data_IF_132465175522
#
_entry.id   IF_132465175522
#
_cell.length_a   1.000
_cell.length_b   1.000
_cell.length_c   1.000
_cell.angle_alpha   90.00
_cell.angle_beta   90.00
_cell.angle_gamma   90.00
#
_symmetry.space_group_name_H-M   'P 1'
#
loop_
_entity.id
_entity.type
_entity.pdbx_description
1 polymer ?
#
# COMPACT_ATOMS: atom_id res chain seq x y z
N UNK A 1 -32.21 -15.51 50.16
CA UNK A 1 -33.04 -14.30 49.19
C UNK A 1 -31.60 -13.72 48.43
N UNK A 2 -31.31 -14.72 47.09
CA UNK A 2 -30.12 -14.27 46.84
C UNK A 2 -30.71 -13.30 45.68
N UNK A 3 -29.97 -11.74 45.23
CA UNK A 3 -30.33 -10.82 44.01
C UNK A 3 -28.89 -11.10 43.13
N UNK A 4 -28.79 -11.74 42.28
CA UNK A 4 -28.19 -11.98 40.94
C UNK A 4 -28.30 -11.03 40.11
N UNK A 5 -27.56 -9.80 40.11
CA UNK A 5 -27.19 -8.81 39.14
C UNK A 5 -26.62 -9.16 37.57
N UNK A 6 -28.07 -9.41 37.03
CA UNK A 6 -27.46 -9.65 35.17
C UNK A 6 -26.81 -8.19 34.35
N UNK A 7 -25.33 -8.66 34.40
CA UNK A 7 -24.48 -7.12 33.62
C UNK A 7 -25.12 -7.86 32.11
N UNK A 8 -26.05 -6.99 31.62
CA UNK A 8 -26.19 -7.00 30.15
C UNK A 8 -25.26 -5.72 29.97
N UNK A 9 -23.81 -6.54 29.05
CA UNK A 9 -22.67 -5.75 27.83
C UNK A 9 -23.34 -4.85 27.18
N UNK A 10 -24.05 -4.04 26.91
CA UNK A 10 -24.44 -3.61 25.65
C UNK A 10 -23.50 -2.89 24.70
N UNK A 11 -23.10 -4.05 23.77
CA UNK A 11 -21.88 -3.93 22.56
C UNK A 11 -22.30 -2.25 22.22
N UNK A 12 -22.41 -1.39 21.98
CA UNK A 12 -22.16 -0.28 21.32
C UNK A 12 -21.35 -0.10 20.02
N UNK A 13 -22.01 -0.93 18.99
CA UNK A 13 -21.64 -0.96 17.60
C UNK A 13 -21.57 0.63 17.12
N UNK A 14 -20.76 1.41 17.27
CA UNK A 14 -20.64 3.08 16.87
C UNK A 14 -20.20 2.85 15.03
N UNK A 15 -21.34 3.03 14.52
CA UNK A 15 -22.19 3.44 13.21
C UNK A 15 -21.32 4.89 12.74
N UNK A 16 -20.14 4.30 12.31
CA UNK A 16 -19.16 5.86 11.97
C UNK A 16 -20.10 5.47 10.37
N UNK A 17 -21.30 6.52 10.44
CA UNK A 17 -21.85 6.61 8.78
C UNK A 17 -21.13 7.73 7.97
N UNK A 18 -20.14 7.54 6.86
CA UNK A 18 -19.45 8.36 6.13
C UNK A 18 -20.25 9.16 5.12
N UNK A 19 -20.00 10.61 5.84
CA UNK A 19 -20.54 11.56 5.13
C UNK A 19 -19.91 11.40 3.61
N UNK A 20 -20.93 10.87 2.99
CA UNK A 20 -20.68 10.30 1.05
C UNK A 20 -20.89 12.42 0.87
N UNK A 21 -19.93 12.39 -0.09
CA UNK A 21 -19.91 13.55 -0.93
C UNK A 21 -21.14 13.97 -1.54
N UNK A 22 -22.61 13.57 -1.70
CA UNK A 22 -23.52 13.59 -2.34
C UNK A 22 -23.75 15.07 -2.30
N UNK A 23 -23.01 15.71 -3.16
CA UNK A 23 -23.75 16.98 -4.07
C UNK A 23 -24.66 17.24 -4.80
N UNK A 24 -25.72 17.30 -4.95
CA UNK A 24 -27.47 17.23 -5.42
C UNK A 24 -26.92 18.08 -7.00
N UNK A 25 -25.86 18.42 -7.10
CA UNK A 25 -25.81 19.22 -8.64
C UNK A 25 -25.42 18.28 -9.70
N UNK A 26 -26.40 18.37 -10.51
CA UNK A 26 -26.39 17.57 -11.74
C UNK A 26 -25.00 18.17 -12.38
N UNK A 27 -24.01 17.50 -12.65
CA UNK A 27 -22.84 17.89 -12.96
C UNK A 27 -23.32 17.26 -14.79
N UNK A 28 -22.88 17.67 -16.08
CA UNK A 28 -22.65 16.95 -17.29
C UNK A 28 -21.88 15.66 -17.04
N UNK A 29 -22.23 14.86 -18.18
CA UNK A 29 -21.78 13.65 -17.80
C UNK A 29 -20.29 13.49 -18.23
N UNK A 30 -19.42 13.05 -17.26
CA UNK A 30 -18.24 13.08 -17.27
C UNK A 30 -17.52 12.86 -19.03
N UNK A 31 -16.63 13.39 -19.27
CA UNK A 31 -16.01 12.82 -20.34
C UNK A 31 -15.47 11.93 -20.47
N UNK A 32 -15.77 10.84 -21.56
CA UNK A 32 -14.93 9.51 -21.97
C UNK A 32 -13.59 9.69 -21.94
N UNK A 33 -12.71 9.25 -20.77
CA UNK A 33 -11.43 8.74 -21.06
C UNK A 33 -10.86 8.25 -22.38
N UNK A 34 -9.94 8.94 -22.99
CA UNK A 34 -9.39 8.46 -24.19
C UNK A 34 -8.35 7.46 -24.18
N UNK A 35 -8.95 5.96 -24.60
CA UNK A 35 -7.93 4.64 -24.37
C UNK A 35 -6.65 4.95 -24.45
N UNK A 36 -6.35 6.29 -25.31
CA UNK A 36 -4.51 6.70 -25.49
C UNK A 36 -4.06 7.63 -24.11
N UNK A 37 -5.51 8.71 -23.31
CA UNK A 37 -5.08 9.73 -22.25
C UNK A 37 -4.60 9.02 -21.66
N UNK A 38 -3.69 9.64 -21.08
CA UNK A 38 -3.04 9.72 -19.16
C UNK A 38 -3.41 10.91 -18.54
N UNK A 39 -4.17 9.90 -17.17
CA UNK A 39 -4.63 11.33 -16.28
C UNK A 39 -4.18 11.41 -15.44
N UNK A 40 -3.82 12.78 -15.18
CA UNK A 40 -2.24 12.51 -13.76
C UNK A 40 -3.22 13.88 -13.20
N UNK A 41 -3.49 13.89 -11.58
CA UNK A 41 -3.31 14.84 -10.59
C UNK A 41 -2.98 14.98 -9.17
N UNK A 42 -2.56 16.20 -9.04
CA UNK A 42 -2.43 16.15 -7.32
C UNK A 42 -3.52 15.50 -6.46
N UNK A 43 -3.81 14.59 -6.11
CA UNK A 43 -4.72 14.13 -5.28
C UNK A 43 -4.81 14.79 -4.03
N UNK A 44 -3.74 15.06 -3.31
CA UNK A 44 -3.57 15.68 -1.44
C UNK A 44 -2.08 16.39 -2.39
N UNK A 45 -2.41 17.64 -2.18
CA UNK A 45 -1.24 18.49 -2.02
C UNK A 45 -0.65 19.22 -0.44
N UNK A 46 0.22 18.49 0.15
CA UNK A 46 1.16 18.81 1.09
C UNK A 46 0.80 19.97 1.68
N UNK A 47 0.27 20.72 2.46
CA UNK A 47 0.11 22.13 3.02
C UNK A 47 1.23 22.55 4.33
N UNK A 48 1.21 23.58 4.85
CA UNK A 48 1.92 24.07 6.56
C UNK A 48 0.97 22.82 7.34
N UNK A 49 -0.09 22.91 7.44
CA UNK A 49 -0.84 22.10 8.20
C UNK A 49 -0.89 20.45 7.95
N UNK A 50 -0.82 19.78 6.57
CA UNK A 50 -0.51 18.37 6.55
C UNK A 50 0.66 18.23 5.54
N UNK A 51 2.10 18.40 6.39
CA UNK A 51 2.83 18.46 5.41
C UNK A 51 3.24 17.16 4.75
N UNK A 52 2.85 16.16 5.08
CA UNK A 52 2.72 15.05 4.76
C UNK A 52 1.62 14.16 3.87
N UNK A 53 1.78 13.84 2.95
CA UNK A 53 0.38 13.25 1.96
C UNK A 53 1.01 11.85 1.50
N UNK A 54 0.94 10.64 2.01
CA UNK A 54 1.96 9.91 1.48
C UNK A 54 1.03 8.33 1.22
N UNK A 55 1.76 7.55 1.11
CA UNK A 55 1.57 5.61 1.64
C UNK A 55 -0.27 5.62 1.13
N UNK A 56 -0.43 5.94 0.03
CA UNK A 56 -1.95 5.97 -0.55
C UNK A 56 -2.22 4.63 -1.00
N UNK A 57 -3.07 3.88 -1.08
CA UNK A 57 -4.25 3.35 -1.77
C UNK A 57 -5.13 3.56 -2.50
N UNK A 58 -5.69 2.86 -3.95
CA UNK A 58 -7.06 3.10 -4.18
C UNK A 58 -7.70 1.75 -4.30
N UNK A 59 -9.03 1.82 -4.30
CA UNK A 59 -9.98 0.71 -4.47
C UNK A 59 -11.08 1.12 -5.37
N UNK A 60 -11.46 0.28 -6.72
CA UNK A 60 -12.43 0.53 -7.38
C UNK A 60 -13.69 0.00 -6.62
N UNK A 61 -14.80 0.85 -6.41
CA UNK A 61 -16.23 0.39 -6.01
C UNK A 61 -17.17 -0.33 -7.43
N UNK A 62 -18.13 -1.00 -7.12
CA UNK A 62 -18.98 -1.69 -8.19
C UNK A 62 -18.93 -0.45 -9.28
N UNK A 63 -19.40 0.35 -8.61
CA UNK A 63 -20.10 1.55 -9.58
C UNK A 63 -18.87 1.76 -10.56
N UNK A 64 -17.61 1.79 -10.34
CA UNK A 64 -16.91 2.69 -10.78
C UNK A 64 -15.63 3.92 -10.45
N UNK A 65 -16.81 3.83 -9.31
CA UNK A 65 -15.99 5.19 -8.64
C UNK A 65 -14.49 4.54 -8.36
N UNK A 66 -13.56 5.54 -8.24
CA UNK A 66 -12.49 5.26 -7.75
C UNK A 66 -12.58 5.96 -5.83
N UNK A 67 -12.34 4.82 -4.98
CA UNK A 67 -12.06 5.49 -3.82
C UNK A 67 -10.45 5.62 -3.05
N UNK A 68 -10.12 6.71 -3.11
CA UNK A 68 -8.52 6.65 -3.14
C UNK A 68 -8.20 7.18 -1.10
N UNK A 69 -7.70 6.13 -0.45
CA UNK A 69 -7.30 6.76 0.99
C UNK A 69 -5.29 6.64 1.25
N UNK A 70 -4.97 7.40 2.02
CA UNK A 70 -3.96 7.97 2.47
C UNK A 70 -3.71 8.52 3.32
N UNK A 71 -2.06 8.32 4.29
CA UNK A 71 -1.49 8.47 5.40
C UNK A 71 -1.74 10.28 4.95
N UNK A 72 -2.00 10.90 6.08
CA UNK A 72 -2.54 12.07 6.50
C UNK A 72 -2.03 12.66 7.53
N UNK A 73 -0.53 12.99 7.72
CA UNK A 73 0.58 13.87 8.91
C UNK A 73 0.27 14.98 8.90
N UNK A 74 -0.39 15.52 10.23
CA UNK A 74 -1.14 16.76 10.88
C UNK A 74 0.12 17.20 11.55
N UNK A 75 0.97 16.47 12.26
CA UNK A 75 2.04 17.03 13.37
C UNK A 75 3.06 17.23 12.91
N UNK A 76 3.76 17.08 11.61
CA UNK A 76 5.20 17.49 10.64
C UNK A 76 5.12 15.81 9.86
N UNK A 77 6.54 15.83 9.57
CA UNK A 77 6.65 14.44 8.70
C UNK A 77 7.02 13.79 8.77
N UNK A 78 7.57 13.20 9.77
CA UNK A 78 8.17 12.25 10.66
C UNK A 78 7.64 11.52 11.08
N UNK A 79 8.04 9.90 10.84
CA UNK A 79 7.04 8.62 11.23
C UNK A 79 6.15 8.96 12.96
N UNK A 80 6.85 9.80 13.50
CA UNK A 80 6.18 9.86 15.26
C UNK A 80 5.53 11.05 14.67
N UNK A 81 5.18 11.79 13.40
CA UNK A 81 4.10 13.00 13.84
C UNK A 81 2.62 12.60 13.89
N UNK A 82 1.40 12.93 14.33
CA UNK A 82 0.21 13.12 14.46
C UNK A 82 0.12 13.08 13.12
N UNK A 83 -1.00 12.01 12.75
CA UNK A 83 -1.17 11.28 11.32
C UNK A 83 -2.56 10.48 11.39
N UNK A 84 -3.62 10.42 10.74
CA UNK A 84 -4.60 10.55 10.26
C UNK A 84 -4.97 9.58 9.14
N UNK A 85 -5.87 9.02 8.74
CA UNK A 85 -6.10 8.05 7.22
C UNK A 85 -6.89 9.14 6.85
N UNK A 86 -7.00 10.06 5.78
CA UNK A 86 -7.94 10.66 4.61
C UNK A 86 -8.08 10.03 3.51
N UNK A 87 -9.21 10.02 3.05
CA UNK A 87 -9.98 9.59 2.06
C UNK A 87 -10.47 10.84 0.41
N UNK A 88 -10.53 10.20 -0.69
CA UNK A 88 -11.18 11.27 -1.49
C UNK A 88 -12.09 9.68 -2.52
N UNK A 89 -13.14 10.55 -3.27
CA UNK A 89 -13.27 9.80 -4.60
C UNK A 89 -13.67 10.26 -5.53
N UNK A 90 -13.73 9.93 -7.00
CA UNK A 90 -13.56 10.27 -8.04
C UNK A 90 -14.54 9.01 -8.77
N UNK A 91 -15.04 10.29 -9.65
CA UNK A 91 -16.11 9.31 -10.17
C UNK A 91 -16.38 9.55 -11.55
N UNK A 92 -14.87 10.17 -12.36
CA UNK A 92 -14.53 10.73 -13.72
C UNK A 92 -13.18 9.90 -13.98
N UNK A 93 -12.59 8.98 -13.30
CA UNK A 93 -11.47 8.09 -13.54
C UNK A 93 -9.92 8.99 -12.89
N UNK A 94 -10.27 9.81 -12.14
CA UNK A 94 -9.61 10.52 -11.53
C UNK A 94 -8.84 12.01 -11.91
N UNK A 95 -9.65 12.04 -12.87
CA UNK A 95 -10.04 14.01 -13.34
C UNK A 95 -9.88 14.89 -12.29
N UNK A 96 -10.68 14.48 -11.30
CA UNK A 96 -11.58 15.50 -10.42
C UNK A 96 -11.91 14.80 -9.25
N UNK A 97 -11.65 15.37 -7.80
CA UNK A 97 -11.71 14.30 -6.64
C UNK A 97 -12.85 15.34 -5.88
N UNK A 98 -13.96 14.44 -4.81
CA UNK A 98 -14.55 15.23 -3.67
C UNK A 98 -13.22 15.79 -2.88
N UNK A 99 -13.72 17.10 -2.20
CA UNK A 99 -13.18 16.89 -0.38
C UNK A 99 -13.06 16.01 0.09
N UNK A 100 -10.95 16.13 0.58
CA UNK A 100 -11.15 15.04 1.75
C UNK A 100 -11.88 14.87 2.82
N UNK A 101 -11.97 13.55 3.00
CA UNK A 101 -12.97 13.12 4.66
C UNK A 101 -12.11 12.33 5.31
N UNK A 102 -12.09 12.48 6.55
CA UNK A 102 -11.15 11.50 6.96
C UNK A 102 -11.91 10.04 7.05
N UNK A 103 -11.27 8.79 6.38
CA UNK A 103 -11.36 7.64 6.91
C UNK A 103 -11.30 7.05 8.14
N UNK A 104 -10.56 7.03 8.61
CA UNK A 104 -9.79 6.74 9.67
C UNK A 104 -9.02 7.68 11.02
N UNK A 105 -9.72 7.73 11.88
CA UNK A 105 -8.95 8.46 13.02
C UNK A 105 -7.99 8.24 13.58
N UNK A 106 -6.94 9.06 14.05
CA UNK A 106 -5.84 8.74 14.99
C UNK A 106 -6.34 7.52 15.94
N UNK A 107 -5.89 6.46 16.03
CA UNK A 107 -6.43 5.79 17.82
C UNK A 107 -4.95 5.25 17.98
N UNK A 108 -3.95 5.52 17.65
CA UNK A 108 -2.88 5.51 18.36
C UNK A 108 -2.49 6.28 19.02
N UNK A 109 -1.37 6.10 19.98
CA UNK A 109 -0.63 7.57 20.74
C UNK A 109 0.00 8.38 20.10
N UNK A 110 0.56 8.05 19.14
CA UNK A 110 1.20 8.90 17.62
C UNK A 110 0.60 8.95 16.67
N UNK A 111 0.58 7.81 16.02
CA UNK A 111 -0.92 7.75 14.13
C UNK A 111 -1.35 6.32 14.36
N UNK A 112 -2.00 6.76 12.95
CA UNK A 112 -2.30 5.55 12.03
C UNK A 112 -1.80 5.99 10.71
N UNK A 113 -1.46 5.20 9.79
CA UNK A 113 -0.18 5.31 8.56
C UNK A 113 -0.50 3.96 7.38
N UNK A 114 -0.16 4.09 6.27
CA UNK A 114 -0.16 2.82 5.45
C UNK A 114 -1.79 2.36 4.73
N UNK A 115 -2.09 2.68 4.13
CA UNK A 115 -3.53 2.51 3.38
C UNK A 115 -2.96 1.03 2.28
N UNK A 116 -3.65 -0.18 2.73
CA UNK A 116 -3.93 -1.30 1.88
C UNK A 116 -5.40 -1.46 2.08
N UNK A 117 -5.93 -1.23 0.64
CA UNK A 117 -7.29 -1.77 0.28
C UNK A 117 -6.80 -3.57 -0.20
N UNK A 118 -7.89 -4.30 -0.01
CA UNK A 118 -8.22 -5.54 -0.85
C UNK A 118 -9.70 -5.71 -1.15
N UNK A 119 -9.88 -5.92 -2.42
CA UNK A 119 -11.58 -6.13 -2.49
C UNK A 119 -11.27 -7.75 -2.55
N UNK A 120 -11.45 -8.39 -1.74
CA UNK A 120 -11.60 -9.71 -1.11
C UNK A 120 -12.64 -10.46 -2.02
N UNK A 121 -12.60 -11.85 -2.80
CA UNK A 121 -12.85 -13.02 -3.81
C UNK A 121 -14.53 -12.85 -3.20
N UNK A 122 -14.68 -12.34 -1.87
CA UNK A 122 -16.22 -12.78 -1.15
C UNK A 122 -16.92 -11.38 -2.19
N UNK A 123 -16.51 -10.30 -2.76
CA UNK A 123 -16.50 -9.16 -2.81
C UNK A 123 -16.49 -7.75 -1.60
N UNK A 124 -16.61 -8.22 -0.18
CA UNK A 124 -15.75 -7.46 0.53
C UNK A 124 -14.67 -6.33 0.18
N UNK A 125 -14.66 -5.49 0.45
CA UNK A 125 -13.70 -4.22 0.92
C UNK A 125 -12.73 -4.52 2.26
N UNK A 126 -11.70 -5.12 1.99
CA UNK A 126 -10.65 -5.01 3.12
C UNK A 126 -9.47 -3.62 3.44
N UNK A 127 -10.11 -3.22 4.55
CA UNK A 127 -8.85 -1.42 4.50
C UNK A 127 -7.88 -2.44 5.48
N UNK A 128 -6.83 -2.24 5.26
CA UNK A 128 -6.14 -2.58 6.36
C UNK A 128 -4.77 -1.01 6.48
N UNK A 129 -4.53 -0.86 7.73
CA UNK A 129 -3.71 0.00 8.22
C UNK A 129 -2.74 -0.14 9.16
N UNK A 130 -2.14 0.70 9.42
CA UNK A 130 -1.00 0.90 10.68
C UNK A 130 -1.59 1.60 11.82
N UNK A 131 -1.32 1.12 13.07
CA UNK A 131 -1.74 1.93 14.16
C UNK A 131 0.13 2.03 15.12
N UNK A 132 0.17 2.98 15.04
CA UNK A 132 1.41 3.41 15.85
C UNK A 132 1.29 3.83 16.84
N UNK A 133 2.18 3.40 18.44
CA UNK A 133 2.37 3.68 19.40
C UNK A 133 3.65 3.82 19.96
N UNK A 134 4.58 3.45 19.64
CA UNK A 134 5.88 3.98 20.10
C UNK A 134 6.93 3.08 19.05
N UNK A 135 7.95 3.03 19.15
CA UNK A 135 8.77 2.97 18.29
C UNK A 135 9.17 1.34 18.73
N UNK A 136 8.66 0.39 19.90
CA UNK A 136 8.44 -0.92 19.83
C UNK A 136 7.14 -1.10 19.62
N UNK A 137 6.14 -0.78 19.21
CA UNK A 137 4.73 -0.62 18.90
C UNK A 137 4.10 -0.02 17.72
N UNK A 138 4.12 -0.57 16.87
CA UNK A 138 3.71 -0.45 15.30
C UNK A 138 2.71 -1.74 15.00
N UNK A 139 1.18 -1.64 14.62
CA UNK A 139 0.88 -3.00 14.70
C UNK A 139 -0.13 -2.78 13.42
N UNK A 140 -0.22 -3.81 12.61
CA UNK A 140 -1.64 -4.04 11.36
C UNK A 140 -3.16 -3.79 11.99
N UNK A 141 -3.72 -3.71 11.29
CA UNK A 141 -4.78 -3.64 11.90
C UNK A 141 -5.94 -3.79 10.17
N UNK A 142 -7.43 -4.33 10.55
CA UNK A 142 -8.03 -4.41 9.66
C UNK A 142 -9.27 -4.23 9.68
N UNK A 143 -10.59 -3.25 8.79
CA UNK A 143 -11.71 -3.35 9.17
C UNK A 143 -12.55 -3.74 7.38
N UNK A 144 -13.60 -3.76 7.42
CA UNK A 144 -14.64 -4.43 6.62
C UNK A 144 -15.25 -3.77 6.56
N UNK A 145 -15.58 -3.66 5.04
CA UNK A 145 -16.90 -3.05 4.43
C UNK A 145 -17.55 -3.85 3.21
N UNK A 146 -19.13 -3.76 3.72
CA UNK A 146 -19.80 -4.78 2.89
C UNK A 146 -20.47 -4.22 1.76
N UNK A 147 -20.57 -2.75 1.99
CA UNK A 147 -21.72 -1.87 1.29
C UNK A 147 -20.43 -0.83 0.47
N UNK A 148 -19.31 -0.96 0.08
CA UNK A 148 -18.45 -0.37 -1.06
C UNK A 148 -18.20 0.87 -0.01
N UNK A 149 -17.49 0.77 0.70
CA UNK A 149 -16.85 1.60 1.94
C UNK A 149 -17.97 2.99 2.65
N UNK A 150 -18.98 2.51 2.64
CA UNK A 150 -20.55 3.36 3.28
C UNK A 150 -19.93 3.31 4.64
N UNK A 151 -19.52 1.96 5.28
CA UNK A 151 -19.86 1.29 6.69
C UNK A 151 -18.43 0.74 6.75
N UNK A 152 -18.17 0.84 8.00
CA UNK A 152 -16.56 -0.48 8.19
C UNK A 152 -16.67 -0.68 9.50
N UNK A 153 -16.77 -2.13 9.50
CA UNK A 153 -16.83 -3.27 10.85
C UNK A 153 -15.57 -2.50 11.91
N UNK A 154 -16.25 -3.28 13.44
CA UNK A 154 -14.98 -2.90 14.33
C UNK A 154 -13.85 -3.49 13.48
N UNK A 155 -12.65 -3.35 14.34
CA UNK A 155 -10.65 -3.40 14.32
C UNK A 155 -11.18 -5.14 14.46
N UNK A 156 -10.11 -5.69 13.45
CA UNK A 156 -9.85 -6.83 13.50
C UNK A 156 -8.05 -6.41 13.87
N UNK A 157 -7.28 -6.77 14.85
CA UNK A 157 -5.79 -7.09 14.92
C UNK A 157 -5.07 -8.07 14.13
N UNK A 158 -4.17 -7.59 13.19
CA UNK A 158 -3.25 -8.87 12.16
C UNK A 158 -2.05 -9.27 12.60
N UNK A 159 -1.98 -8.31 13.49
CA UNK A 159 -0.42 -8.64 14.03
C UNK A 159 -0.48 -8.34 15.88
N UNK A 160 -1.23 -9.47 16.34
CA UNK A 160 -1.14 -9.57 18.01
C UNK A 160 -0.18 -9.53 18.48
N UNK A 161 0.93 -9.85 18.31
CA UNK A 161 2.06 -9.99 19.25
C UNK A 161 2.54 -8.22 19.36
N UNK A 162 3.51 -8.44 20.90
CA UNK A 162 4.58 -7.05 20.28
C UNK A 162 5.66 -7.07 19.67
N UNK A 163 5.53 -6.10 19.43
CA UNK A 163 6.78 -5.68 18.34
C UNK A 163 6.19 -4.26 17.07
N UNK A 164 7.33 -4.00 16.83
CA UNK A 164 7.56 -2.92 15.16
C UNK A 164 7.00 -3.59 14.04
N UNK A 165 5.70 -3.69 13.87
CA UNK A 165 5.14 -4.34 12.29
C UNK A 165 5.01 -3.30 11.22
N UNK A 166 5.70 -3.58 10.04
CA UNK A 166 6.08 -2.27 8.79
C UNK A 166 5.00 -3.00 7.98
N UNK A 167 3.95 -2.58 7.80
CA UNK A 167 2.98 -3.20 6.34
C UNK A 167 3.05 -1.51 5.79
N UNK A 168 3.84 -1.75 4.48
CA UNK A 168 3.69 -0.61 3.33
C UNK A 168 2.81 -0.53 2.85
N UNK A 169 1.84 0.64 2.40
CA UNK A 169 0.47 0.91 1.24
C UNK A 169 0.62 -0.10 0.11
N UNK A 170 -0.30 -0.46 -0.04
CA UNK A 170 -0.84 -1.73 -1.20
C UNK A 170 -0.22 -2.83 -1.43
N UNK A 171 -0.22 -3.17 -0.10
CA UNK A 171 0.59 -4.85 -0.13
C UNK A 171 -0.29 -6.01 0.13
N UNK A 172 -0.94 -6.21 0.66
CA UNK A 172 -2.16 -7.42 0.85
C UNK A 172 -2.60 -7.69 -0.43
N UNK A 173 -2.08 -8.74 -0.67
CA UNK A 173 -2.96 -10.26 -1.47
C UNK A 173 -3.56 -11.02 -1.58
N UNK A 174 -4.41 -11.34 -2.63
CA UNK A 174 -5.34 -12.79 -2.18
C UNK A 174 -4.93 -13.74 -3.43
N UNK A 175 -4.77 -14.88 -2.90
CA UNK A 175 -4.03 -16.00 -3.49
C UNK A 175 -5.27 -16.57 -4.67
N UNK A 176 -5.32 -17.13 -5.32
CA UNK A 176 -6.06 -18.35 -5.97
C UNK A 176 -7.11 -18.42 -5.43
N UNK A 177 -6.29 -19.61 -4.57
CA UNK A 177 -6.50 -20.39 -3.28
C UNK A 177 -7.97 -19.82 -2.19
N UNK A 178 -7.81 -18.55 -2.57
CA UNK A 178 -8.52 -17.64 -1.19
C UNK A 178 -7.68 -17.03 -0.34
N UNK A 179 -6.31 -17.75 -0.08
CA UNK A 179 -6.15 -17.30 1.25
C UNK A 179 -5.27 -15.67 0.92
N UNK A 180 -5.21 -14.85 2.16
CA UNK A 180 -4.89 -13.72 1.90
C UNK A 180 -3.74 -13.29 2.53
N UNK A 181 -3.09 -12.94 1.80
CA UNK A 181 -1.32 -12.84 2.82
C UNK A 181 -1.05 -11.02 3.17
N UNK A 182 -0.54 -10.79 4.44
CA UNK A 182 -0.31 -9.39 4.81
C UNK A 182 1.10 -9.69 5.03
N UNK A 183 1.85 -9.11 3.99
CA UNK A 183 3.07 -9.14 4.26
C UNK A 183 4.12 -7.86 5.27
N UNK A 184 5.11 -8.31 6.07
CA UNK A 184 5.18 -7.19 6.56
C UNK A 184 6.96 -7.63 7.24
N UNK A 185 7.35 -6.21 7.48
CA UNK A 185 8.85 -6.37 8.10
C UNK A 185 8.59 -6.04 9.68
N UNK A 186 9.55 -7.00 9.86
CA UNK A 186 9.48 -6.83 11.44
C UNK A 186 10.58 -6.88 12.25
N UNK A 187 10.66 -6.11 13.20
CA UNK A 187 11.75 -6.02 14.36
C UNK A 187 11.22 -5.77 15.61
N UNK A 188 11.73 -5.98 16.87
CA UNK A 188 11.32 -5.66 18.35
C UNK A 188 11.22 -4.35 18.14
N UNK A 189 12.17 -3.41 17.81
CA UNK A 189 12.21 -2.17 18.43
C UNK A 189 12.88 -1.41 17.07
N UNK A 190 12.08 -0.18 16.29
CA UNK A 190 12.85 0.29 15.22
C UNK A 190 14.05 1.71 15.89
N UNK A 191 13.77 1.82 16.81
CA UNK A 191 14.38 2.64 17.86
C UNK A 191 15.54 2.83 18.36
N UNK A 192 15.90 0.59 18.34
CA UNK A 192 17.15 0.83 18.68
C UNK A 192 18.69 1.41 17.29
N UNK A 193 19.63 1.46 18.05
CA UNK A 193 20.75 1.87 16.72
C UNK A 193 21.03 0.82 15.67
N UNK A 194 20.52 -0.36 16.34
CA UNK A 194 21.27 -1.57 15.09
C UNK A 194 19.84 -2.29 14.86
N UNK A 195 18.85 -1.44 14.62
CA UNK A 195 17.31 -2.22 14.59
C UNK A 195 17.82 -2.94 13.22
N UNK A 196 17.39 -4.34 13.12
CA UNK A 196 17.30 -4.80 11.58
C UNK A 196 16.32 -5.90 11.44
N UNK A 197 15.82 -5.69 10.24
CA UNK A 197 14.37 -6.05 9.78
C UNK A 197 14.44 -7.29 8.75
N UNK A 198 13.65 -8.23 9.80
CA UNK A 198 12.93 -9.39 8.39
C UNK A 198 12.17 -9.53 8.32
N UNK A 199 11.94 -10.04 6.92
CA UNK A 199 10.06 -9.72 6.40
C UNK A 199 9.95 -11.28 6.59
N UNK A 200 8.53 -11.10 7.44
CA UNK A 200 7.49 -12.38 7.95
C UNK A 200 6.47 -12.19 7.05
N UNK A 201 5.60 -13.32 6.85
CA UNK A 201 3.81 -13.14 6.16
C UNK A 201 2.70 -13.01 7.65
N UNK A 202 1.83 -12.51 7.35
CA UNK A 202 0.88 -13.08 7.89
C UNK A 202 -0.38 -13.51 6.78
N UNK A 203 -1.16 -14.68 7.39
CA UNK A 203 -2.27 -14.67 6.57
C UNK A 203 -3.58 -15.51 6.89
N UNK A 204 -4.60 -14.97 6.03
CA UNK A 204 -5.72 -15.66 6.46
C UNK A 204 -6.14 -16.85 5.56
N UNK A 205 -7.00 -18.17 5.91
CA UNK A 205 -7.45 -18.69 5.46
C UNK A 205 -8.86 -18.86 5.45
N UNK A 206 -9.70 -17.65 5.70
CA UNK A 206 -10.77 -17.87 6.58
C UNK A 206 -11.62 -16.22 5.69
N UNK A 207 -11.32 -15.40 4.84
CA UNK A 207 -11.29 -14.56 4.61
C UNK A 207 -11.25 -13.17 5.07
N UNK A 208 -9.63 -13.22 6.19
CA UNK A 208 -9.34 -11.98 7.01
C UNK A 208 -9.45 -12.13 8.59
N UNK A 209 -10.61 -13.06 8.83
CA UNK A 209 -11.16 -13.15 10.12
C UNK A 209 -10.51 -13.41 10.98
N UNK A 210 -9.63 -14.36 10.80
CA UNK A 210 -8.43 -14.62 11.75
C UNK A 210 -7.34 -14.98 10.70
N UNK A 211 -5.96 -14.47 11.63
CA UNK A 211 -4.57 -14.30 11.34
C UNK A 211 -3.91 -15.03 11.89
N UNK A 212 -2.95 -15.67 10.91
CA UNK A 212 -1.88 -16.85 11.45
C UNK A 212 -0.44 -16.25 10.80
N UNK A 213 0.31 -16.24 11.85
CA UNK A 213 2.09 -16.29 11.49
C UNK A 213 2.54 -16.92 10.44
N UNK A 214 3.22 -16.89 9.98
CA UNK A 214 4.23 -17.69 8.31
C UNK A 214 5.19 -17.84 9.63
N UNK A 215 5.65 -19.43 9.26
CA UNK A 215 7.29 -19.79 9.77
C UNK A 215 8.23 -19.30 9.49
N UNK A 216 8.48 -19.06 7.78
CA UNK A 216 9.54 -18.50 7.47
C UNK A 216 9.86 -17.48 7.68
N UNK A 217 10.70 -16.84 7.50
CA UNK A 217 11.70 -15.80 7.59
C UNK A 217 12.70 -15.09 6.68
N UNK A 218 12.38 -14.30 6.08
CA UNK A 218 13.53 -13.62 4.75
C UNK A 218 14.18 -12.37 5.71
N UNK A 219 15.25 -12.96 5.59
CA UNK A 219 16.51 -12.01 5.84
C UNK A 219 18.23 -11.62 4.80
N UNK A 220 18.26 -10.67 4.84
CA UNK A 220 19.16 -9.82 4.01
C UNK A 220 20.24 -8.87 4.67
N UNK A 221 21.63 -8.88 4.45
CA UNK A 221 22.51 -8.26 4.96
C UNK A 221 22.16 -6.43 5.49
N UNK A 222 23.02 -6.07 6.19
CA UNK A 222 22.64 -4.54 6.57
C UNK A 222 21.74 -4.25 7.66
N UNK A 223 20.90 -3.23 6.90
CA UNK A 223 19.53 -3.36 7.72
C UNK A 223 18.49 -3.96 7.80
N UNK A 224 18.62 -5.14 6.90
CA UNK A 224 17.73 -6.20 6.88
C UNK A 224 16.77 -6.49 5.08
N UNK A 225 15.85 -7.07 5.35
CA UNK A 225 14.91 -7.29 4.73
C UNK A 225 13.49 -6.26 4.76
N UNK A 226 13.47 -5.46 3.87
CA UNK A 226 12.18 -4.51 4.68
C UNK A 226 11.05 -4.29 3.35
N UNK A 227 9.93 -3.73 3.51
CA UNK A 227 8.82 -3.06 3.11
C UNK A 227 8.46 -4.50 1.35
N UNK A 228 8.38 -5.70 2.19
CA UNK A 228 7.99 -6.91 0.83
C UNK A 228 6.50 -6.59 0.31
N UNK A 229 6.90 -7.12 -0.84
CA UNK A 229 5.51 -7.24 -2.20
C UNK A 229 5.67 -8.18 -2.72
N UNK A 230 4.51 -8.29 -2.43
CA UNK A 230 4.02 -9.94 -3.25
C UNK A 230 2.97 -9.76 -4.83
N UNK A 231 3.70 -11.27 -5.30
CA UNK A 231 2.45 -11.91 -6.68
C UNK A 231 2.75 -13.01 -6.76
N UNK A 232 1.57 -13.55 -7.01
CA UNK A 232 0.79 -15.38 -6.64
C UNK A 232 1.76 -15.48 -8.55
N UNK A 233 2.58 -16.43 -8.46
CA UNK A 233 2.95 -16.52 -10.24
C UNK A 233 2.18 -17.61 -10.66
N UNK A 234 2.58 -17.61 -12.01
CA UNK A 234 1.52 -19.21 -13.07
C UNK A 234 1.42 -20.39 -12.36
N UNK A 235 2.65 -20.51 -11.64
CA UNK A 235 2.97 -22.27 -11.08
C UNK A 235 2.40 -22.06 -9.69
N UNK A 236 1.30 -21.04 -9.28
CA UNK A 236 0.77 -20.71 -7.73
C UNK A 236 1.90 -20.70 -6.37
N UNK A 237 3.05 -20.81 -6.98
CA UNK A 237 4.12 -19.96 -6.04
C UNK A 237 3.95 -18.31 -6.07
N UNK A 238 4.38 -17.83 -5.06
CA UNK A 238 4.31 -15.91 -4.52
C UNK A 238 5.95 -16.10 -4.49
N UNK A 239 5.87 -15.05 -5.22
CA UNK A 239 7.10 -14.24 -5.38
C UNK A 239 7.00 -13.43 -4.59
N UNK A 240 8.06 -12.82 -3.82
CA UNK A 240 8.00 -11.66 -2.58
C UNK A 240 9.28 -10.84 -3.22
N UNK A 241 8.92 -9.44 -3.10
CA UNK A 241 10.08 -8.22 -3.81
C UNK A 241 10.62 -7.85 -2.16
N UNK A 242 12.46 -7.55 -2.52
CA UNK A 242 12.60 -7.24 -1.16
C UNK A 242 13.44 -5.85 -0.99
N UNK A 243 12.73 -4.73 -0.60
CA UNK A 243 13.59 -3.52 -0.53
C UNK A 243 14.59 -3.85 0.71
N UNK A 244 15.99 -3.43 0.05
CA UNK A 244 17.55 -3.64 0.52
C UNK A 244 18.24 -1.86 0.33
N UNK A 245 19.14 -2.55 1.64
CA UNK A 245 20.55 -1.43 1.57
C UNK A 245 21.52 -1.46 0.66
N UNK A 246 21.04 -2.84 -0.20
CA UNK A 246 22.05 -3.42 -1.28
C UNK A 246 22.85 -3.34 -2.16
N UNK A 247 21.80 -2.00 -2.96
CA UNK A 247 21.59 -1.43 -4.10
C UNK A 247 21.06 -1.85 -4.90
N UNK A 248 20.25 -3.25 -4.78
CA UNK A 248 19.57 -3.70 -6.13
C UNK A 248 17.98 -4.66 -5.31
N UNK A 249 17.29 -4.55 -6.06
CA UNK A 249 15.56 -5.28 -5.57
C UNK A 249 16.11 -6.87 -5.33
N UNK A 250 16.24 -7.18 -4.41
CA UNK A 250 16.35 -8.59 -3.74
C UNK A 250 15.13 -9.43 -3.78
N UNK A 251 14.29 -11.11 -4.27
CA UNK A 251 13.50 -11.58 -4.08
C UNK A 251 13.74 -13.05 -3.23
N UNK A 252 12.78 -13.36 -2.94
CA UNK A 252 12.49 -14.67 -2.65
C UNK A 252 10.99 -15.50 -3.09
N UNK A 253 11.04 -16.84 -2.62
CA UNK A 253 10.27 -17.31 -3.20
C UNK A 253 9.40 -18.29 -2.21
N UNK A 254 7.94 -18.20 -2.28
CA UNK A 254 7.30 -19.51 -1.50
C UNK A 254 6.38 -20.50 -2.35
N UNK A 255 6.71 -21.98 -1.91
CA UNK A 255 5.92 -22.79 -2.98
C UNK A 255 4.57 -23.54 -2.28
N UNK A 256 4.78 -22.71 -1.16
CA UNK A 256 3.49 -22.94 0.26
C UNK A 256 2.39 -22.36 -0.07
N UNK A 257 2.07 -21.46 -0.12
CA UNK A 257 0.76 -19.78 -0.34
C UNK A 257 1.59 -18.74 1.11
N UNK A 258 3.01 -18.76 1.17
CA UNK A 258 3.58 -17.25 1.74
C UNK A 258 3.93 -17.79 2.99
N UNK A 259 4.07 -19.42 3.63
CA UNK A 259 4.09 -20.06 5.23
C UNK A 259 5.65 -20.25 5.18
N UNK A 260 6.56 -20.38 4.32
CA UNK A 260 8.19 -20.87 4.22
C UNK A 260 8.34 -20.08 2.93
N UNK A 261 9.71 -19.45 3.07
CA UNK A 261 10.69 -18.90 1.70
C UNK A 261 11.90 -19.25 1.48
N UNK A 262 12.13 -19.25 0.19
CA UNK A 262 13.36 -19.74 -0.13
C UNK A 262 14.57 -18.36 0.57
N UNK A 263 15.77 -19.14 0.49
CA UNK A 263 16.92 -17.93 0.72
C UNK A 263 16.60 -16.95 -0.11
N UNK A 264 16.67 -15.55 0.20
CA UNK A 264 16.76 -14.08 -0.46
C UNK A 264 17.52 -14.14 -1.71
N UNK A 265 17.17 -13.98 -2.81
CA UNK A 265 18.50 -13.78 -4.13
C UNK A 265 18.34 -12.26 -4.26
N UNK A 266 19.21 -11.75 -5.67
CA UNK A 266 18.79 -10.33 -6.26
C UNK A 266 18.42 -10.90 -7.69
N UNK A 267 17.71 -10.29 -7.92
CA UNK A 267 16.95 -9.76 -9.58
C UNK A 267 18.15 -9.53 -10.17
N UNK A 268 19.62 -8.60 -9.58
CA UNK A 268 20.51 -7.70 -10.54
C UNK A 268 20.00 -6.31 -11.08
N UNK A 269 18.99 -6.15 -10.71
CA UNK A 269 17.92 -4.80 -11.06
C UNK A 269 18.41 -3.83 -10.05
N UNK A 270 19.42 -3.01 -10.38
CA UNK A 270 19.77 -1.64 -9.71
C UNK A 270 18.80 -0.59 -9.11
N UNK A 271 18.46 -0.57 -7.54
CA UNK A 271 17.45 0.41 -7.02
C UNK A 271 18.32 1.07 -5.60
N UNK A 272 17.85 1.70 -5.32
CA UNK A 272 18.23 2.40 -4.08
C UNK A 272 17.48 1.76 -3.13
N UNK A 273 17.50 1.95 -1.65
CA UNK A 273 16.31 1.69 -0.22
C UNK A 273 15.54 2.84 -0.74
N UNK A 274 14.55 1.63 -1.80
CA UNK A 274 13.39 3.06 -1.84
C UNK A 274 12.00 1.34 -1.79
N UNK A 275 10.83 1.71 -1.47
CA UNK A 275 9.66 0.74 -1.80
C UNK A 275 9.44 0.21 -3.66
N UNK A 276 9.26 -1.00 -3.83
CA UNK A 276 9.37 -1.18 -5.38
C UNK A 276 7.72 -1.78 -4.64
N UNK A 277 7.24 -1.97 -6.12
CA UNK A 277 5.70 -2.71 -6.14
C UNK A 277 5.79 -3.02 -7.62
N UNK A 278 5.19 -4.54 -7.62
CA UNK A 278 5.19 -5.93 -7.91
C UNK A 278 3.65 -5.88 -8.71
N UNK A 279 2.98 -6.42 -9.23
CA UNK A 279 1.91 -6.82 -9.60
C UNK A 279 1.69 -7.38 -11.17
N UNK A 280 0.68 -8.48 -11.48
CA UNK A 280 0.37 -8.56 -12.83
C UNK A 280 -0.62 -7.88 -13.47
N UNK A 281 -0.11 -7.69 -14.65
CA UNK A 281 -1.07 -6.97 -15.62
C UNK A 281 -2.49 -7.89 -15.81
N UNK A 282 -3.55 -7.60 -15.83
CA UNK A 282 -4.67 -8.17 -15.79
C UNK A 282 -5.19 -9.11 -17.31
N UNK A 283 -4.54 -8.06 -17.66
CA UNK A 283 -5.22 -8.34 -19.76
C UNK A 283 -4.13 -9.27 -20.46
N UNK A 284 -2.62 -9.54 -20.33
CA UNK A 284 -1.64 -10.44 -20.59
C UNK A 284 -1.35 -11.53 -19.55
N UNK A 285 -1.41 -10.91 -18.57
CA UNK A 285 -0.64 -11.52 -17.25
C UNK A 285 1.14 -11.68 -17.32
N UNK A 286 2.00 -10.28 -18.31
CA UNK A 286 2.86 -10.18 -17.66
C UNK A 286 2.75 -9.64 -15.77
N UNK A 287 4.05 -9.87 -15.39
CA UNK A 287 4.74 -9.30 -14.40
C UNK A 287 5.15 -7.68 -14.76
N UNK A 288 4.46 -6.50 -13.42
CA UNK A 288 5.00 -5.38 -13.99
C UNK A 288 5.70 -5.13 -12.99
N UNK A 289 6.82 -4.22 -12.44
CA UNK A 289 7.51 -3.79 -11.85
C UNK A 289 7.69 -2.63 -11.50
N UNK A 290 7.34 -1.73 -10.48
CA UNK A 290 7.47 -0.08 -10.08
C UNK A 290 8.75 -0.15 -9.42
N UNK A 291 9.50 1.13 -9.52
CA UNK A 291 10.64 1.07 -8.74
C UNK A 291 11.34 2.27 -9.18
N UNK A 292 12.41 2.59 -8.56
CA UNK A 292 13.50 3.62 -8.65
C UNK A 292 14.52 2.99 -9.32
N UNK A 293 15.39 3.01 -10.52
CA UNK A 293 16.32 2.45 -11.19
C UNK A 293 17.85 3.15 -11.30
N UNK A 294 17.77 3.72 -10.14
CA UNK A 294 19.15 4.75 -10.00
C UNK A 294 19.84 4.58 -8.72
N UNK A 295 20.78 4.27 -8.51
CA UNK A 295 21.61 4.89 -7.22
C UNK A 295 22.59 5.86 -7.29
N UNK A 296 22.56 6.62 -8.41
CA UNK A 296 23.45 8.06 -8.78
C UNK A 296 23.60 9.32 -7.54
N UNK A 297 22.41 9.00 -6.78
CA UNK A 297 22.06 10.21 -5.86
C UNK A 297 22.67 9.39 -4.78
N UNK A 298 22.61 8.34 -4.50
CA UNK A 298 23.39 7.48 -3.49
C UNK A 298 22.36 6.19 -2.89
N UNK A 299 22.16 5.27 -2.10
CA UNK A 299 21.41 4.22 -2.05
C UNK A 299 20.13 4.25 -1.22
N UNK A 300 20.75 5.12 -0.25
CA UNK A 300 19.55 5.41 0.97
C UNK A 300 19.41 7.07 0.76
N UNK A 301 18.21 7.60 1.82
CA UNK A 301 17.67 8.97 1.81
C UNK A 301 16.87 9.10 0.48
N UNK A 302 15.65 9.71 0.71
CA UNK A 302 14.76 10.83 0.00
C UNK A 302 15.19 11.14 -1.40
N UNK A 303 16.22 11.54 -1.32
CA UNK A 303 16.82 11.91 -2.50
C UNK A 303 17.28 11.14 -3.81
N UNK A 304 17.75 9.60 -3.29
CA UNK A 304 17.62 8.87 -4.40
C UNK A 304 16.96 8.52 -5.35
N UNK A 305 15.50 8.63 -4.09
CA UNK A 305 14.25 7.91 -5.23
C UNK A 305 13.58 8.47 -6.24
N UNK A 306 14.78 9.16 -7.62
CA UNK A 306 14.15 9.71 -8.85
C UNK A 306 15.58 8.64 -9.32
N UNK A 307 14.84 8.66 -11.02
CA UNK A 307 13.36 9.07 -11.70
C UNK A 307 12.48 7.42 -11.29
N UNK A 308 11.17 7.66 -11.39
CA UNK A 308 10.12 6.34 -11.08
C UNK A 308 10.18 5.55 -12.18
N UNK A 309 10.42 4.50 -11.99
CA UNK A 309 10.26 3.75 -13.98
C UNK A 309 9.47 2.23 -13.39
N UNK A 310 8.60 1.95 -14.70
CA UNK A 310 8.60 0.25 -14.84
C UNK A 310 9.10 -0.53 -16.00
N UNK A 311 8.86 -1.90 -15.17
CA UNK A 311 9.31 -2.93 -16.37
C UNK A 311 8.88 -3.84 -16.30
N UNK A 312 8.80 -4.93 -17.30
CA UNK A 312 7.86 -5.98 -17.46
C UNK A 312 8.62 -7.27 -17.62
N UNK A 313 7.97 -8.22 -17.03
CA UNK A 313 8.49 -9.82 -17.10
C UNK A 313 7.52 -10.61 -17.71
N UNK A 314 8.02 -11.06 -18.59
CA UNK A 314 6.42 -11.99 -19.66
C UNK A 314 6.96 -13.33 -19.03
N UNK A 315 7.84 -14.21 -18.55
CA UNK A 315 8.83 -15.09 -17.79
C UNK A 315 8.88 -15.42 -16.43
N UNK A 316 7.37 -15.19 -15.57
CA UNK A 316 7.19 -15.07 -14.30
C UNK A 316 8.34 -14.32 -13.29
N UNK A 317 9.09 -13.29 -13.91
CA UNK A 317 10.43 -12.27 -13.31
C UNK A 317 11.84 -13.28 -13.75
N UNK A 318 12.13 -14.21 -14.23
CA UNK A 318 13.41 -14.52 -15.04
C UNK A 318 13.95 -13.04 -15.23
N UNK A 319 13.24 -12.71 -16.66
CA UNK A 319 14.14 -11.48 -17.09
C UNK A 319 12.95 -10.54 -17.00
N UNK A 320 13.90 -8.84 -17.38
CA UNK A 320 12.96 -7.66 -17.33
C UNK A 320 13.33 -7.48 -18.36
N UNK A 321 12.33 -5.61 -18.80
CA UNK A 321 12.47 -5.02 -20.29
C UNK A 321 13.70 -4.55 -19.64
N UNK A 322 14.06 -3.03 -20.47
CA UNK A 322 14.63 -2.18 -20.11
C UNK A 322 13.53 -0.72 -19.31
N UNK A 323 14.17 -0.28 -18.73
CA UNK A 323 12.92 1.04 -17.66
C UNK A 323 12.50 1.47 -18.21
N UNK A 324 10.99 1.71 -18.24
CA UNK A 324 10.18 3.09 -18.73
C UNK A 324 9.73 3.84 -17.88
N UNK A 325 9.85 5.21 -18.47
CA UNK A 325 10.32 6.30 -16.89
C UNK A 325 8.09 6.94 -16.75
N UNK A 326 7.83 6.54 -15.61
CA UNK A 326 6.56 7.46 -15.15
C UNK A 326 6.48 8.50 -14.97
N UNK A 327 8.02 8.87 -14.19
CA UNK A 327 8.08 10.72 -13.42
C UNK A 327 9.63 10.42 -14.19
N UNK A 328 10.36 11.26 -14.72
CA UNK A 328 11.52 11.78 -15.02
C UNK A 328 12.19 13.36 -14.64
N UNK A 329 11.42 13.71 -13.85
CA UNK A 329 11.62 15.09 -13.69
C UNK A 329 12.87 15.07 -12.25
N UNK A 330 13.97 15.39 -11.98
CA UNK A 330 15.03 15.53 -11.65
C UNK A 330 14.88 16.13 -10.50
N UNK A 331 14.18 16.78 -10.44
CA UNK A 331 13.82 18.22 -9.02
C UNK A 331 12.87 17.32 -8.15
N UNK A 332 12.19 16.54 -8.34
CA UNK A 332 11.33 15.61 -7.67
C UNK A 332 12.56 14.48 -7.46
N UNK A 333 11.07 13.62 -6.02
CA UNK A 333 11.45 12.08 -5.61
C UNK A 333 10.24 11.84 -5.55
N UNK A 334 10.26 10.17 -5.84
CA UNK A 334 9.02 9.44 -5.78
C UNK A 334 8.91 7.90 -5.08
N UNK A 335 7.94 7.87 -4.46
CA UNK A 335 7.94 6.59 -3.88
C UNK A 335 6.37 6.16 -3.23
N UNK A 336 6.72 4.65 -2.54
CA UNK A 336 5.39 4.35 -2.25
C UNK A 336 4.27 4.18 -3.23
N UNK A 337 4.59 3.76 -4.15
CA UNK A 337 3.27 3.67 -5.58
C UNK A 337 2.77 2.38 -5.07
N UNK A 338 0.96 2.74 -5.57
CA UNK A 338 0.21 1.48 -4.90
C UNK A 338 -0.02 1.51 -6.73
N UNK A 339 -0.64 -0.14 -7.13
CA UNK A 339 -1.02 -0.01 -8.01
C UNK A 339 -2.66 -0.86 -8.16
N UNK A 340 -3.61 -0.67 -8.24
CA UNK A 340 -4.97 -1.07 -8.86
C UNK A 340 -5.53 -0.58 -10.56
N UNK A 341 -6.17 -1.68 -10.38
CA UNK A 341 -6.68 -2.00 -12.04
C UNK A 341 -8.19 -1.20 -12.31
N UNK A 342 -8.53 -0.20 -12.88
CA UNK A 342 -9.96 -0.26 -13.85
C UNK A 342 -10.13 -0.61 -14.84
N UNK A 343 -10.62 -1.58 -16.02
CA UNK A 343 -11.05 -1.68 -17.26
C UNK A 343 -9.92 -2.02 -17.77
N UNK A 344 -9.29 -1.01 -18.56
CA UNK A 344 -7.67 -1.35 -19.65
C UNK A 344 -6.53 -0.59 -19.13
N UNK A 345 -6.69 -0.23 -17.76
CA UNK A 345 -5.97 0.92 -17.16
C UNK A 345 -5.18 1.00 -15.73
N UNK A 346 -4.46 0.96 -15.65
CA UNK A 346 -3.47 1.18 -14.31
C UNK A 346 -4.11 1.92 -13.57
N UNK A 347 -4.15 2.20 -12.31
CA UNK A 347 -4.16 3.42 -11.77
C UNK A 347 -3.46 3.22 -10.21
N UNK A 348 -2.59 4.33 -10.04
CA UNK A 348 -1.56 4.18 -9.17
C UNK A 348 -1.66 5.61 -8.95
N UNK A 349 -0.96 5.51 -7.31
CA UNK A 349 -0.21 6.63 -6.48
C UNK A 349 0.71 6.49 -6.00
N UNK A 350 1.44 7.71 -5.78
CA UNK A 350 2.66 7.76 -5.36
C UNK A 350 2.81 9.11 -4.50
N UNK A 351 3.66 9.18 -3.31
CA UNK A 351 3.98 10.62 -3.47
C UNK A 351 5.10 11.21 -4.62
N UNK A 352 4.99 12.28 -4.39
CA UNK A 352 6.44 12.89 -5.10
C UNK A 352 6.31 14.35 -3.99
N UNK A 353 7.89 14.73 -3.73
CA UNK A 353 8.51 15.82 -3.13
C UNK A 353 9.61 16.38 -3.84
N UNK A 354 9.37 17.82 -3.88
CA UNK A 354 10.96 18.38 -4.32
C UNK A 354 12.04 18.29 -3.44
N UNK A 355 13.00 18.13 -4.27
CA UNK A 355 13.98 17.73 -3.35
C UNK A 355 14.62 18.97 -2.63
N UNK A 356 14.96 18.94 -1.39
CA UNK A 356 14.96 19.54 -0.40
C UNK A 356 13.83 20.48 0.61
N UNK A 357 12.93 20.22 0.02
CA UNK A 357 11.66 20.24 0.51
C UNK A 357 11.00 19.62 1.51
N UNK A 358 10.53 19.76 2.38
CA UNK A 358 9.92 19.27 3.59
C UNK A 358 8.81 18.66 3.63
N UNK A 359 7.92 18.40 2.41
CA UNK A 359 6.79 18.56 1.99
C UNK A 359 6.47 17.42 1.03
N UNK A 360 5.51 16.45 1.57
CA UNK A 360 5.18 15.59 0.21
C UNK A 360 3.90 15.37 0.14
N UNK A 361 3.52 15.44 -1.41
CA UNK A 361 2.07 15.54 -2.04
C UNK A 361 1.72 14.23 -2.50
N UNK A 362 0.34 13.75 -2.01
CA UNK A 362 0.31 12.74 -3.17
C UNK A 362 -0.38 12.68 -4.64
N UNK A 363 -0.17 11.86 -5.31
CA UNK A 363 -0.28 12.17 -6.90
C UNK A 363 -0.56 11.13 -7.16
N UNK A 364 -1.70 11.25 -8.21
CA UNK A 364 -2.37 10.24 -8.82
C UNK A 364 -1.86 10.21 -10.34
N UNK A 365 -2.19 8.56 -11.05
CA UNK A 365 -1.89 8.68 -12.25
C UNK A 365 -2.62 7.33 -12.71
N UNK A 366 -3.57 7.87 -13.99
CA UNK A 366 -4.24 6.23 -14.96
C UNK A 366 -3.36 6.66 -15.89
N UNK A 367 -3.03 5.72 -16.13
CA UNK A 367 -1.97 4.83 -17.16
C UNK A 367 -3.25 3.96 -18.32
N UNK A 368 -2.81 3.66 -19.46
CA UNK A 368 -3.54 2.34 -20.14
C UNK A 368 -2.88 1.41 -19.69
N UNK A 369 -2.88 0.37 -20.34
CA UNK A 369 -2.35 -0.90 -20.06
C UNK A 369 -1.41 -1.08 -20.92
N UNK A 370 -1.36 -0.73 -22.29
CA UNK A 370 -0.61 -0.71 -23.58
C UNK A 370 0.50 0.40 -23.42
N UNK A 371 0.74 1.53 -22.55
CA UNK A 371 1.30 2.17 -22.55
C UNK A 371 2.36 1.82 -21.81
N UNK A 372 2.54 0.60 -20.83
CA UNK A 372 3.83 -0.43 -20.30
C UNK A 372 4.31 -0.99 -21.47
N UNK A 373 4.33 -0.77 -22.67
CA UNK A 373 4.55 -2.04 -23.78
C UNK A 373 5.02 -1.54 -24.86
N UNK A 374 4.64 0.15 -25.38
CA UNK A 374 5.67 0.99 -25.54
C UNK A 374 6.96 1.08 -25.68
#
# INVERSE_FOLDING_TARGET
MSFQKIFRCTVCALLFAVAGCDDFRVRPPARAISTTEIVETILAPATATHPRQSEGDVVVLKNGTLLAAWSDFTGGRADEATGQISAATSRDGGRTWCAPFILQENIGKQNVMSVSFLRAQSGEILFFFLVKNSAADLKVFLRRSHDEGKTWSALVVVTPESGYFIMNNARTVQLKSGRILCPISFCEDIGKRNSHLQNIVYFSDDDGRSWKRSQGIVDVAKRGAMEPGLVELKNGNVLQIIRTQLGQIWFSISADGGNSWSQAESFGIVAPESPSTITRLPDRGELLLIYNPSIAQGISGMNSRTPLACALSRDEGKTWSQPKLIEANADFTYAYTSVTFQKNRAVLTYYLARKGDDQLSLKFKSIPLDWFRQ
#
